data_IF_012820886669
#
_entry.id   IF_012820886669
#
_cell.length_a   1.000
_cell.length_b   1.000
_cell.length_c   1.000
_cell.angle_alpha   90.00
_cell.angle_beta   90.00
_cell.angle_gamma   90.00
#
_symmetry.space_group_name_H-M   'P 1'
#
loop_
_entity.id
_entity.type
_entity.pdbx_description
1 polymer ?
#
# COMPACT_ATOMS: atom_id res chain seq x y z
N UNK A 1 -19.14 -2.61 -22.48
CA UNK A 1 -17.96 -2.03 -21.72
C UNK A 1 -17.01 -2.98 -20.55
N UNK A 2 -16.14 -2.84 -20.97
CA UNK A 2 -15.33 -3.63 -20.14
C UNK A 2 -15.70 -2.98 -18.90
N UNK A 3 -15.40 -4.08 -17.57
CA UNK A 3 -16.40 -3.66 -16.10
C UNK A 3 -14.58 -3.26 -15.61
N UNK A 4 -14.81 -2.38 -14.88
CA UNK A 4 -13.50 -1.66 -14.04
C UNK A 4 -13.45 -2.18 -12.99
N UNK A 5 -12.54 -2.42 -12.27
CA UNK A 5 -11.97 -3.60 -11.47
C UNK A 5 -11.34 -2.73 -10.48
N UNK A 6 -12.01 -2.18 -9.27
CA UNK A 6 -11.51 -1.52 -8.11
C UNK A 6 -10.48 -2.49 -7.45
N UNK A 7 -9.52 -2.26 -6.88
CA UNK A 7 -8.40 -3.01 -6.02
C UNK A 7 -8.36 -2.42 -4.35
N UNK A 8 -9.31 -2.55 -4.02
CA UNK A 8 -9.10 -2.50 -2.88
C UNK A 8 -7.58 -2.87 -1.62
N UNK A 9 -6.76 -1.87 -1.56
CA UNK A 9 -5.81 -2.11 -0.91
C UNK A 9 -5.43 -2.15 0.45
N UNK A 10 -5.42 -2.84 1.88
CA UNK A 10 -5.34 -2.22 2.94
C UNK A 10 -3.24 -2.57 3.36
N UNK A 11 -3.73 -1.34 4.13
CA UNK A 11 -2.37 -0.84 4.63
C UNK A 11 -2.34 0.26 5.14
N UNK A 12 -1.13 0.62 5.99
CA UNK A 12 -1.01 1.84 6.60
C UNK A 12 0.42 2.88 6.17
N UNK A 13 0.83 3.87 6.37
CA UNK A 13 2.14 4.44 6.76
C UNK A 13 3.01 4.32 8.14
N UNK A 14 3.87 4.08 8.41
CA UNK A 14 5.03 3.94 9.85
C UNK A 14 5.92 4.35 9.62
N UNK A 15 5.81 5.82 10.39
CA UNK A 15 7.15 5.97 10.37
C UNK A 15 7.49 5.22 11.73
N UNK A 16 8.67 5.02 12.13
CA UNK A 16 9.32 4.14 13.31
C UNK A 16 9.42 5.49 14.63
N UNK A 17 10.09 6.38 14.11
CA UNK A 17 10.34 7.52 15.02
C UNK A 17 9.66 8.56 14.05
N UNK A 18 8.72 9.95 14.96
CA UNK A 18 8.50 10.95 14.42
C UNK A 18 8.06 12.28 15.67
N UNK A 19 6.87 12.33 15.18
CA UNK A 19 6.12 12.81 16.97
C UNK A 19 6.29 12.61 18.14
N UNK A 20 6.34 10.70 18.02
CA UNK A 20 6.62 9.72 19.28
C UNK A 20 8.01 9.32 19.05
N UNK A 21 8.27 8.86 20.30
CA UNK A 21 9.85 8.03 20.30
C UNK A 21 9.22 6.77 19.88
N UNK A 22 10.20 6.29 19.02
CA UNK A 22 10.43 4.50 18.62
C UNK A 22 9.73 3.63 19.34
N UNK A 23 9.82 3.68 20.96
CA UNK A 23 8.95 2.82 21.36
C UNK A 23 7.71 2.87 21.72
N UNK A 24 7.30 3.92 21.58
CA UNK A 24 5.59 4.46 21.81
C UNK A 24 5.23 4.12 20.64
N UNK A 25 5.79 4.10 18.85
CA UNK A 25 5.31 4.17 17.95
C UNK A 25 5.28 2.60 17.99
N UNK A 26 6.58 2.16 18.34
CA UNK A 26 6.37 0.30 18.00
C UNK A 26 5.30 -0.09 19.24
N UNK A 27 5.37 0.18 20.42
CA UNK A 27 3.58 -0.35 21.06
C UNK A 27 2.74 0.11 20.08
N UNK A 28 2.36 1.10 19.56
CA UNK A 28 1.37 0.72 18.89
C UNK A 28 1.42 0.54 17.66
N UNK A 29 2.70 -0.11 16.67
CA UNK A 29 2.24 -1.59 16.14
C UNK A 29 2.31 -2.62 16.52
N UNK A 30 2.64 -2.97 17.53
CA UNK A 30 2.20 -4.52 18.14
C UNK A 30 0.64 -4.04 18.28
N UNK A 31 -0.23 -3.12 18.85
CA UNK A 31 -1.73 -3.42 18.82
C UNK A 31 -2.00 -3.23 17.52
N UNK A 32 -1.83 -2.68 16.06
CA UNK A 32 -2.49 -2.52 14.60
C UNK A 32 -2.14 -4.15 14.89
N UNK A 33 -0.60 -4.68 15.04
CA UNK A 33 -0.46 -6.04 14.52
C UNK A 33 -1.28 -6.88 15.06
N UNK A 34 -1.59 -6.76 16.01
CA UNK A 34 -2.43 -7.91 17.24
C UNK A 34 -3.96 -7.55 16.82
N UNK A 35 -4.54 -6.51 16.11
CA UNK A 35 -5.82 -6.53 15.72
C UNK A 35 -5.70 -6.85 14.18
N UNK A 36 -5.09 -6.82 13.76
CA UNK A 36 -4.76 -7.63 12.28
C UNK A 36 -5.16 -9.10 12.33
N UNK A 37 -3.77 -9.71 13.43
CA UNK A 37 -4.09 -11.04 13.59
C UNK A 37 -5.79 -12.01 13.76
N UNK A 38 -6.03 -10.66 15.09
CA UNK A 38 -7.31 -11.17 15.41
C UNK A 38 -8.55 -10.97 14.59
N UNK A 39 -8.29 -9.88 13.35
CA UNK A 39 -9.08 -9.90 12.54
C UNK A 39 -9.13 -11.03 11.51
N UNK A 40 -8.35 -11.40 11.33
CA UNK A 40 -7.90 -12.96 10.53
C UNK A 40 -8.48 -13.87 10.92
N UNK A 41 -8.43 -14.27 12.09
CA UNK A 41 -8.69 -15.16 13.19
C UNK A 41 -10.27 -15.19 13.17
N UNK A 42 -10.74 -14.24 13.41
CA UNK A 42 -12.33 -14.13 13.51
C UNK A 42 -12.85 -14.01 12.20
N UNK A 43 -12.64 -13.83 10.91
CA UNK A 43 -13.12 -13.61 9.73
C UNK A 43 -13.48 -12.09 9.61
N UNK A 44 -13.57 -11.30 10.13
CA UNK A 44 -13.50 -9.76 9.91
C UNK A 44 -12.86 -9.47 8.87
N UNK A 45 -11.65 -9.81 9.16
CA UNK A 45 -10.40 -9.36 7.56
C UNK A 45 -10.37 -10.47 6.86
N UNK A 46 -10.55 -10.18 5.43
CA UNK A 46 -10.52 -11.37 4.71
C UNK A 46 -9.82 -11.68 3.96
N UNK A 47 -8.92 -9.73 3.51
CA UNK A 47 -8.06 -9.66 2.16
C UNK A 47 -6.62 -9.90 2.98
N UNK A 48 -5.53 -9.07 2.12
CA UNK A 48 -4.35 -8.95 3.14
C UNK A 48 -3.88 -7.47 3.00
N UNK A 49 -3.03 -7.58 4.27
CA UNK A 49 -2.48 -6.22 4.30
C UNK A 49 -1.49 -6.24 3.87
N UNK A 50 -0.99 -4.96 3.13
CA UNK A 50 0.33 -4.60 2.81
C UNK A 50 1.30 -3.65 3.71
N UNK A 51 2.31 -3.89 4.50
CA UNK A 51 3.14 -3.72 5.20
C UNK A 51 3.91 -2.55 4.97
N UNK A 52 3.50 -0.99 4.49
CA UNK A 52 3.89 0.12 3.99
C UNK A 52 5.00 -0.07 2.92
N UNK A 53 5.00 -0.64 2.07
CA UNK A 53 6.35 -1.41 1.32
C UNK A 53 7.24 -2.03 2.40
N UNK A 54 7.21 -1.92 3.64
CA UNK A 54 8.63 -2.03 4.50
C UNK A 54 8.59 -3.85 5.04
N UNK A 55 9.25 -4.01 5.15
CA UNK A 55 9.58 -5.26 6.07
C UNK A 55 9.85 -5.15 7.61
N UNK A 56 10.53 -3.93 8.21
CA UNK A 56 10.96 -3.61 9.30
C UNK A 56 10.06 -3.69 10.43
N UNK A 57 8.80 -3.84 9.87
CA UNK A 57 7.29 -3.58 10.91
C UNK A 57 7.38 -5.21 11.17
N UNK A 58 7.27 -5.90 10.50
CA UNK A 58 7.19 -7.12 11.35
C UNK A 58 8.60 -7.73 12.24
N UNK A 59 9.65 -7.37 11.98
CA UNK A 59 11.07 -7.60 12.43
C UNK A 59 10.71 -7.03 13.91
N UNK A 60 9.72 -5.63 14.47
CA UNK A 60 10.15 -4.70 15.08
C UNK A 60 8.60 -5.45 16.15
N UNK A 61 7.70 -5.76 15.50
CA UNK A 61 6.42 -7.00 16.28
C UNK A 61 7.09 -8.22 16.27
N UNK A 62 7.68 -8.79 16.14
CA UNK A 62 8.54 -10.21 16.18
C UNK A 62 9.18 -10.35 17.41
N UNK A 63 10.01 -8.90 17.26
CA UNK A 63 10.65 -8.51 18.48
C UNK A 63 10.04 -8.51 19.95
N UNK A 64 9.00 -7.96 19.55
CA UNK A 64 8.22 -7.63 21.21
C UNK A 64 6.98 -8.97 21.26
N UNK A 65 7.18 -9.78 20.54
CA UNK A 65 6.16 -11.02 20.25
C UNK A 65 6.56 -12.11 19.36
N UNK A 66 7.78 -12.54 19.80
CA UNK A 66 8.35 -13.56 19.30
C UNK A 66 7.19 -14.96 19.44
N UNK A 67 6.45 -14.88 20.12
CA UNK A 67 5.82 -16.19 20.20
C UNK A 67 4.65 -16.06 18.93
N UNK A 68 4.54 -15.12 18.20
CA UNK A 68 3.46 -15.05 17.29
C UNK A 68 4.02 -15.29 15.22
N UNK A 69 5.58 -15.63 15.68
CA UNK A 69 6.48 -16.50 14.42
C UNK A 69 5.44 -16.94 13.62
N UNK A 70 5.07 -18.35 14.10
CA UNK A 70 4.93 -19.43 13.13
C UNK A 70 3.41 -18.73 12.55
N UNK A 71 2.51 -17.46 13.74
CA UNK A 71 1.22 -17.23 13.03
C UNK A 71 1.33 -15.91 11.54
N UNK A 72 2.57 -15.51 11.81
CA UNK A 72 3.37 -14.34 10.58
C UNK A 72 3.27 -15.16 9.49
N UNK A 73 4.52 -16.19 9.87
CA UNK A 73 5.27 -17.07 8.52
C UNK A 73 3.94 -17.28 8.15
N UNK A 74 2.82 -18.20 8.52
CA UNK A 74 1.55 -18.66 7.80
C UNK A 74 0.66 -17.27 7.43
N UNK A 75 0.66 -16.44 7.79
CA UNK A 75 -0.09 -15.45 6.66
C UNK A 75 0.76 -14.41 5.76
N UNK A 76 2.11 -14.80 5.99
CA UNK A 76 3.35 -14.32 4.84
C UNK A 76 2.92 -15.51 3.65
N UNK A 77 3.08 -16.77 4.32
CA UNK A 77 3.32 -17.80 3.12
C UNK A 77 1.68 -17.84 1.92
N UNK A 78 0.66 -17.72 3.17
CA UNK A 78 -0.87 -17.51 2.11
C UNK A 78 -0.67 -16.08 1.66
N UNK A 79 0.22 -15.32 1.73
CA UNK A 79 -0.32 -14.28 0.78
C UNK A 79 -0.85 -13.01 1.60
N UNK A 80 -1.16 -13.44 2.85
CA UNK A 80 -2.51 -12.23 3.67
C UNK A 80 -1.35 -11.47 4.30
N UNK A 81 -0.25 -11.57 4.69
CA UNK A 81 0.38 -10.66 5.41
C UNK A 81 1.74 -10.25 3.83
N UNK A 82 1.52 -8.96 2.78
CA UNK A 82 2.71 -8.98 1.90
C UNK A 82 3.54 -7.69 3.06
N UNK A 83 4.85 -8.40 2.25
CA UNK A 83 5.95 -7.38 2.92
C UNK A 83 7.18 -6.63 1.81
N UNK A 84 7.78 -6.26 2.21
CA UNK A 84 8.64 -5.67 1.10
C UNK A 84 7.96 -4.66 0.30
N UNK A 85 8.84 -4.13 -0.65
CA UNK A 85 10.23 -4.66 -0.83
C UNK A 85 11.29 -4.14 -0.25
N UNK A 86 11.40 -3.34 0.76
CA UNK A 86 12.34 -2.95 1.56
C UNK A 86 12.33 -3.11 2.66
N UNK A 87 13.59 -3.23 3.12
CA UNK A 87 13.75 -3.18 4.40
C UNK A 87 13.13 -2.51 5.26
N UNK A 88 13.71 -1.14 5.34
CA UNK A 88 12.78 0.44 5.93
C UNK A 88 12.89 0.88 4.52
N UNK A 89 11.70 2.32 4.57
CA UNK A 89 11.47 3.07 3.47
C UNK A 89 12.58 4.00 3.38
N UNK A 90 13.38 4.05 2.62
CA UNK A 90 14.41 5.04 2.07
C UNK A 90 14.19 6.80 2.06
N UNK A 91 14.88 7.51 2.37
CA UNK A 91 15.01 8.80 1.80
C UNK A 91 15.80 8.63 0.60
N UNK A 92 15.63 8.90 -0.72
CA UNK A 92 16.48 8.51 -1.83
C UNK A 92 17.35 9.60 -1.96
N UNK A 93 17.71 10.69 -1.56
CA UNK A 93 18.27 11.45 -1.35
C UNK A 93 19.71 12.13 0.05
N UNK A 94 18.95 11.15 0.94
CA UNK A 94 19.71 11.25 2.16
C UNK A 94 21.21 9.87 2.46
N UNK A 95 20.62 9.31 1.59
CA UNK A 95 21.03 7.19 1.20
C UNK A 95 22.29 7.17 0.52
N UNK A 96 23.01 6.44 0.11
CA UNK A 96 24.03 6.13 -0.80
C UNK A 96 23.48 5.47 -2.12
N UNK A 97 23.44 4.85 -3.04
CA UNK A 97 23.00 4.48 -4.39
C UNK A 97 23.47 2.91 -3.57
N UNK A 98 24.10 2.61 -3.19
CA UNK A 98 24.79 1.32 -2.62
C UNK A 98 23.76 0.89 -1.03
N UNK A 99 23.56 1.95 -0.15
CA UNK A 99 22.58 1.58 0.87
C UNK A 99 20.73 1.62 0.14
N UNK A 100 20.44 2.01 -0.99
CA UNK A 100 19.02 1.78 -1.44
C UNK A 100 19.30 0.52 -2.07
N UNK A 101 20.66 -0.46 -2.94
CA UNK A 101 20.62 -1.67 -3.69
C UNK A 101 20.77 -2.66 -2.11
N UNK A 102 21.58 -2.18 -1.17
CA UNK A 102 21.79 -3.24 -0.03
C UNK A 102 20.15 -3.46 1.20
N UNK A 103 19.29 -2.29 1.22
CA UNK A 103 18.02 -1.87 1.66
C UNK A 103 17.18 -2.99 0.82
N UNK A 104 16.94 -2.41 -0.37
CA UNK A 104 16.09 -3.88 -1.09
C UNK A 104 16.77 -5.11 -1.20
N UNK A 105 17.64 -5.42 -0.86
CA UNK A 105 18.15 -6.86 -0.85
C UNK A 105 17.57 -7.49 0.40
N UNK A 106 18.71 -6.55 1.52
CA UNK A 106 17.42 -7.21 2.90
C UNK A 106 16.28 -7.08 3.13
N UNK A 107 15.02 -6.10 2.30
CA UNK A 107 13.96 -6.23 2.54
C UNK A 107 13.43 -7.73 2.06
N UNK A 108 14.04 -7.59 1.01
CA UNK A 108 13.45 -8.83 -0.02
C UNK A 108 13.82 -10.28 0.48
N UNK A 109 15.34 -10.42 1.27
CA UNK A 109 15.41 -11.54 2.13
C UNK A 109 14.64 -12.03 3.32
N UNK A 110 14.33 -11.02 4.30
CA UNK A 110 13.50 -10.94 5.18
C UNK A 110 12.26 -11.91 5.01
N UNK A 111 11.69 -10.95 4.00
CA UNK A 111 10.46 -11.37 3.66
C UNK A 111 10.17 -13.37 2.86
N UNK A 112 11.16 -13.59 2.49
CA UNK A 112 11.45 -14.73 1.77
C UNK A 112 11.38 -15.99 3.23
N UNK A 113 12.46 -15.17 4.27
CA UNK A 113 12.97 -15.94 5.63
C UNK A 113 11.77 -16.08 6.32
N UNK A 114 10.44 -15.11 6.47
CA UNK A 114 9.45 -15.29 6.78
C UNK A 114 8.47 -16.13 5.89
N UNK A 115 8.78 -16.62 4.90
CA UNK A 115 7.82 -17.67 4.22
C UNK A 115 7.18 -16.94 3.00
N UNK A 116 7.08 -15.36 3.12
CA UNK A 116 6.49 -14.81 2.27
C UNK A 116 7.07 -14.52 0.56
N UNK A 117 6.46 -13.87 -0.19
CA UNK A 117 6.74 -13.86 -1.69
C UNK A 117 7.24 -12.27 -1.50
N UNK A 118 8.34 -11.89 -1.43
CA UNK A 118 8.55 -10.29 -1.72
C UNK A 118 8.01 -9.50 -2.49
N UNK A 119 7.78 -8.16 -1.93
CA UNK A 119 6.28 -7.65 -2.92
C UNK A 119 6.91 -6.90 -3.88
N UNK A 120 6.72 -7.02 -5.49
CA UNK A 120 7.00 -6.41 -6.50
C UNK A 120 6.53 -4.66 -7.14
N UNK A 121 5.98 -4.35 -5.84
CA UNK A 121 5.33 -2.78 -5.96
C UNK A 121 6.57 -2.03 -5.59
N UNK A 122 7.22 -1.12 -6.70
CA UNK A 122 8.31 -0.06 -5.62
C UNK A 122 7.80 0.79 -5.08
N UNK A 123 7.20 0.46 -4.01
CA UNK A 123 6.23 1.77 -2.62
C UNK A 123 7.42 2.75 -2.48
N UNK A 124 7.30 3.78 -3.04
CA UNK A 124 7.86 4.85 -2.03
C UNK A 124 7.39 6.43 -2.25
N UNK A 125 6.19 5.93 -1.44
CA UNK A 125 5.12 7.10 -1.06
C UNK A 125 5.34 8.06 -0.49
N UNK A 126 5.71 7.95 0.96
CA UNK A 126 6.70 8.89 1.73
C UNK A 126 7.87 9.62 1.52
N UNK A 127 7.98 10.06 0.24
CA UNK A 127 9.88 10.08 -0.45
C UNK A 127 9.63 11.66 -0.73
N UNK A 128 10.46 12.63 -0.11
CA UNK A 128 10.67 14.12 -0.26
C UNK A 128 11.40 14.61 -1.57
N UNK A 129 11.36 13.42 -2.42
CA UNK A 129 12.15 13.88 -3.92
C UNK A 129 12.75 12.58 -4.49
N UNK A 130 12.91 12.71 -5.52
CA UNK A 130 12.92 11.09 -6.62
C UNK A 130 14.42 11.31 -7.59
N UNK A 131 15.64 10.47 -7.29
CA UNK A 131 16.51 10.42 -8.08
C UNK A 131 16.20 9.86 -9.32
N UNK A 132 16.93 9.97 -10.60
CA UNK A 132 16.45 8.95 -11.49
C UNK A 132 17.10 8.07 -12.27
N UNK A 133 17.91 7.54 -11.27
CA UNK A 133 18.09 6.07 -11.17
C UNK A 133 17.51 4.84 -10.67
N UNK A 134 15.97 5.56 -10.01
CA UNK A 134 15.45 4.09 -9.35
C UNK A 134 14.43 3.49 -10.28
N UNK A 135 14.14 3.98 -11.47
CA UNK A 135 13.67 2.39 -12.03
C UNK A 135 14.61 1.93 -12.58
N UNK A 136 16.11 2.05 -12.84
CA UNK A 136 16.91 1.03 -12.84
C UNK A 136 17.47 0.47 -12.07
N UNK A 137 17.40 0.93 -10.53
CA UNK A 137 18.04 0.12 -9.33
C UNK A 137 16.16 -1.27 -9.03
N UNK A 138 15.28 -0.15 -9.21
CA UNK A 138 14.43 -1.16 -9.17
C UNK A 138 14.44 -2.44 -10.20
N UNK A 139 14.73 -2.15 -11.33
CA UNK A 139 15.02 -3.30 -12.28
C UNK A 139 15.54 -4.57 -12.16
N UNK A 140 16.74 -3.90 -11.38
CA UNK A 140 17.40 -5.05 -10.76
C UNK A 140 17.36 -5.83 -10.05
N UNK A 141 15.98 -5.54 -9.21
CA UNK A 141 15.25 -6.86 -8.28
C UNK A 141 14.48 -7.44 -9.12
N UNK A 142 13.61 -6.88 -10.38
CA UNK A 142 13.06 -7.31 -11.04
C UNK A 142 11.42 -7.00 -10.78
N UNK A 143 11.44 -5.37 -10.34
CA UNK A 143 10.57 -4.43 -10.05
C UNK A 143 10.28 -3.64 -11.20
N UNK A 144 9.03 -3.66 -11.77
CA UNK A 144 9.01 -3.23 -13.06
C UNK A 144 7.61 -1.89 -12.99
N UNK A 145 6.85 -1.61 -11.79
CA UNK A 145 6.33 -0.91 -11.68
C UNK A 145 6.18 -0.29 -10.25
N UNK A 146 5.77 1.20 -9.66
CA UNK A 146 5.53 1.32 -8.54
C UNK A 146 4.88 2.19 -8.25
N UNK A 147 4.61 2.61 -6.79
CA UNK A 147 4.07 3.43 -6.47
C UNK A 147 4.64 4.98 -5.79
N UNK A 148 4.12 6.39 -6.13
CA UNK A 148 4.53 7.55 -5.46
C UNK A 148 3.47 8.92 -5.31
N UNK A 149 4.26 9.34 -4.43
CA UNK A 149 3.63 10.71 -4.43
C UNK A 149 3.78 12.07 -4.43
N UNK A 150 5.03 12.26 -3.82
CA UNK A 150 5.82 13.89 -4.36
C UNK A 150 6.68 14.02 -5.37
N UNK A 151 7.11 15.00 -5.66
CA UNK A 151 8.11 15.05 -7.09
C UNK A 151 7.63 15.05 -8.11
N UNK A 152 6.51 15.35 -8.28
CA UNK A 152 5.92 15.14 -9.85
C UNK A 152 4.97 16.36 -10.32
N UNK A 153 5.67 16.94 -11.08
CA UNK A 153 4.47 18.57 -11.79
C UNK A 153 3.37 18.36 -12.32
N UNK A 154 2.56 16.97 -12.66
CA UNK A 154 1.48 16.12 -12.65
C UNK A 154 0.48 16.06 -12.20
N UNK A 155 -0.57 16.28 -11.61
CA UNK A 155 -1.36 16.49 -10.37
C UNK A 155 -2.24 15.23 -11.25
N UNK A 156 -2.96 15.60 -12.36
CA UNK A 156 -3.91 15.10 -12.56
C UNK A 156 -3.81 13.68 -13.05
N UNK A 157 -2.81 13.36 -13.26
CA UNK A 157 -2.06 11.77 -13.65
C UNK A 157 -1.91 10.65 -12.65
N UNK A 158 -2.96 9.92 -12.60
CA UNK A 158 -2.91 8.52 -11.64
C UNK A 158 -1.68 7.70 -12.42
N UNK A 159 -1.17 7.67 -13.79
CA UNK A 159 -0.25 7.01 -14.42
C UNK A 159 0.42 7.52 -15.15
N UNK A 160 1.49 7.07 -15.04
CA UNK A 160 2.90 8.10 -15.48
C UNK A 160 3.85 6.80 -16.48
N UNK A 161 4.90 7.41 -17.39
CA UNK A 161 6.05 6.33 -17.18
C UNK A 161 7.27 6.79 -17.03
N UNK A 162 7.85 6.51 -15.76
CA UNK A 162 9.00 7.12 -15.12
C UNK A 162 10.04 6.70 -16.21
N UNK A 163 11.42 7.37 -16.66
CA UNK A 163 12.49 6.67 -17.62
C UNK A 163 13.74 7.26 -16.56
N UNK A 164 14.88 6.25 -16.31
CA UNK A 164 15.85 6.29 -16.21
C UNK A 164 16.57 6.84 -16.61
N UNK A 165 18.06 6.88 -16.10
CA UNK A 165 19.14 7.75 -17.37
C UNK A 165 19.93 6.76 -18.28
N UNK A 166 20.00 5.51 -17.69
CA UNK A 166 20.17 4.48 -18.61
C UNK A 166 18.80 3.94 -19.74
N UNK A 167 17.79 4.64 -19.38
CA UNK A 167 16.40 4.16 -20.67
C UNK A 167 15.51 2.63 -19.93
N UNK A 168 16.14 2.71 -18.99
CA UNK A 168 15.09 1.71 -18.04
C UNK A 168 13.83 2.19 -17.92
N UNK A 169 12.36 2.06 -18.17
CA UNK A 169 11.62 2.42 -17.61
C UNK A 169 10.90 1.51 -16.96
N UNK A 170 9.70 2.44 -15.92
CA UNK A 170 9.14 1.47 -15.10
C UNK A 170 7.79 2.56 -15.04
N UNK A 171 6.47 1.52 -14.93
CA UNK A 171 5.02 2.37 -14.58
C UNK A 171 4.95 3.06 -12.95
N UNK A 172 4.76 4.13 -13.11
CA UNK A 172 4.51 4.05 -11.69
C UNK A 172 2.68 4.57 -11.44
N UNK A 173 1.94 4.29 -10.58
CA UNK A 173 1.23 5.12 -10.20
C UNK A 173 1.30 6.08 -9.36
N UNK A 174 0.72 7.34 -9.15
CA UNK A 174 0.33 8.35 -8.43
C UNK A 174 -0.30 8.63 -8.06
N UNK A 175 -0.19 8.90 -6.46
CA UNK A 175 -1.34 8.98 -5.36
C UNK A 175 -2.10 10.58 -5.54
N UNK A 176 -3.28 10.68 -5.34
CA UNK A 176 -3.92 11.84 -5.16
C UNK A 176 -3.15 12.85 -4.36
N UNK A 177 -4.49 14.06 -3.98
CA UNK A 177 -3.73 15.53 -3.54
C UNK A 177 -2.97 15.45 -2.34
N UNK A 178 -3.69 13.96 -1.24
CA UNK A 178 -3.35 14.26 -0.20
C UNK A 178 -2.40 12.60 -0.09
N UNK A 179 -2.18 12.46 -1.22
CA UNK A 179 -1.14 11.16 -1.22
C UNK A 179 -1.99 9.67 -0.83
N UNK A 180 -0.69 8.62 0.48
CA UNK A 180 -1.56 7.66 0.32
C UNK A 180 -2.60 8.06 1.16
N UNK A 181 -2.79 9.46 2.26
CA UNK A 181 -3.93 9.28 3.32
C UNK A 181 -5.37 9.63 2.67
N UNK A 182 -5.38 9.73 1.09
CA UNK A 182 -6.40 10.54 0.38
C UNK A 182 -7.77 9.63 0.85
N UNK A 183 -7.69 8.40 0.97
CA UNK A 183 -8.62 7.46 1.39
C UNK A 183 -9.03 7.81 2.72
N UNK A 184 -8.34 7.62 3.48
CA UNK A 184 -8.28 7.77 5.06
C UNK A 184 -9.03 8.90 5.26
N UNK A 185 -9.01 10.29 4.90
CA UNK A 185 -9.68 11.59 4.99
C UNK A 185 -11.02 11.81 3.90
N UNK A 186 -11.05 11.15 2.70
CA UNK A 186 -12.21 11.36 2.27
C UNK A 186 -13.13 10.45 2.62
N UNK A 187 -12.82 9.26 2.64
CA UNK A 187 -13.83 8.37 3.02
C UNK A 187 -13.77 8.30 4.71
N UNK A 188 -12.49 7.49 5.27
CA UNK A 188 -12.99 7.11 7.10
C UNK A 188 -13.12 8.75 7.42
N UNK A 189 -12.88 10.06 7.07
CA UNK A 189 -12.59 11.10 7.78
C UNK A 189 -11.65 10.81 9.21
N UNK A 190 -10.42 10.17 9.12
CA UNK A 190 -9.58 10.47 9.93
C UNK A 190 -9.15 11.03 10.47
N UNK A 191 -9.31 12.73 9.85
CA UNK A 191 -8.77 13.96 10.44
C UNK A 191 -9.97 14.35 11.80
N UNK A 192 -11.03 13.69 11.24
CA UNK A 192 -11.94 13.90 11.87
C UNK A 192 -12.47 12.99 13.52
N UNK A 193 -11.72 12.75 14.52
CA UNK A 193 -11.96 11.94 15.36
C UNK A 193 -13.01 11.87 16.08
N UNK A 194 -13.83 12.38 16.31
CA UNK A 194 -15.20 13.24 16.74
C UNK A 194 -16.33 12.96 16.23
N UNK A 195 -16.22 12.76 14.71
CA UNK A 195 -17.34 11.85 13.90
C UNK A 195 -17.89 10.98 14.35
N UNK A 196 -18.94 10.25 14.46
CA UNK A 196 -19.66 9.40 14.56
C UNK A 196 -19.57 8.72 13.37
N UNK A 197 -19.21 7.37 13.18
CA UNK A 197 -19.81 6.27 12.16
C UNK A 197 -20.61 6.16 11.80
N UNK A 198 -21.07 6.23 10.39
CA UNK A 198 -22.52 6.18 9.54
C UNK A 198 -22.07 5.32 8.74
N UNK A 199 -22.43 4.38 8.02
CA UNK A 199 -22.49 2.99 7.38
C UNK A 199 -22.65 3.72 5.88
N UNK A 200 -23.92 4.85 6.15
CA UNK A 200 -24.55 5.16 4.60
C UNK A 200 -23.97 6.17 4.16
N UNK A 201 -22.99 6.79 4.90
CA UNK A 201 -22.76 8.08 4.32
C UNK A 201 -21.26 7.58 4.33
N UNK A 202 -20.63 6.66 4.54
CA UNK A 202 -19.68 5.55 4.41
C UNK A 202 -19.41 4.85 3.20
N UNK A 203 -20.60 4.42 2.59
CA UNK A 203 -21.13 3.92 1.18
C UNK A 203 -20.93 4.94 0.68
N UNK A 204 -21.73 5.95 0.60
CA UNK A 204 -21.97 7.22 -0.56
C UNK A 204 -20.12 7.45 -0.60
N UNK A 205 -19.31 7.77 0.50
CA UNK A 205 -18.07 8.75 0.41
C UNK A 205 -17.19 7.61 -0.10
N UNK A 206 -17.40 5.90 -0.16
CA UNK A 206 -16.52 5.13 -0.65
C UNK A 206 -16.69 5.56 -2.26
N UNK A 207 -18.00 5.38 -2.78
CA UNK A 207 -18.44 5.10 -4.12
C UNK A 207 -17.64 6.19 -4.57
N UNK A 208 -18.47 7.69 -4.04
CA UNK A 208 -17.37 8.87 -4.58
C UNK A 208 -16.00 9.26 -4.63
N UNK A 209 -14.97 8.44 -4.04
CA UNK A 209 -13.90 8.01 -3.85
C UNK A 209 -13.40 6.81 -5.35
N UNK A 210 -14.66 6.07 -5.39
CA UNK A 210 -14.06 4.98 -6.47
C UNK A 210 -14.00 6.05 -7.82
N UNK A 211 -15.28 6.54 -7.74
CA UNK A 211 -15.95 7.71 -9.41
C UNK A 211 -14.46 8.73 -9.74
N UNK A 212 -14.20 9.23 -8.52
CA UNK A 212 -13.16 10.03 -8.65
C UNK A 212 -11.76 9.28 -9.14
N UNK A 213 -11.54 8.87 -8.47
CA UNK A 213 -10.33 7.89 -9.31
C UNK A 213 -10.58 7.18 -10.95
N UNK A 214 -11.81 6.59 -10.51
CA UNK A 214 -12.16 6.38 -12.14
C UNK A 214 -11.93 7.40 -13.42
N UNK A 215 -12.25 8.73 -12.90
CA UNK A 215 -11.84 9.57 -13.47
C UNK A 215 -10.53 10.17 -13.96
N UNK A 216 -9.72 10.05 -12.80
CA UNK A 216 -8.45 10.22 -12.99
C UNK A 216 -7.25 9.21 -13.59
N UNK A 217 -7.71 7.90 -13.50
CA UNK A 217 -6.95 7.20 -14.24
C UNK A 217 -7.84 6.43 -15.68
N UNK A 218 -6.44 6.15 -16.73
CA UNK A 218 -7.15 5.38 -17.93
C UNK A 218 -7.02 4.37 -18.03
N UNK A 219 -6.46 3.25 -17.23
CA UNK A 219 -6.86 2.00 -16.46
C UNK A 219 -8.18 1.68 -16.59
N UNK A 220 -8.76 0.37 -16.34
CA UNK A 220 -9.73 -0.18 -15.98
C UNK A 220 -9.67 -0.57 -14.41
N UNK A 221 -8.38 -0.82 -14.41
CA UNK A 221 -7.66 -0.87 -12.81
C UNK A 221 -7.72 0.50 -11.90
N UNK A 222 -8.39 0.34 -10.81
CA UNK A 222 -8.89 1.65 -9.91
C UNK A 222 -8.20 1.13 -8.98
N UNK A 223 -6.99 1.98 -7.91
CA UNK A 223 -6.60 1.76 -6.65
C UNK A 223 -7.63 2.77 -5.35
N UNK A 224 -8.03 1.65 -4.78
CA UNK A 224 -8.90 2.30 -3.48
C UNK A 224 -7.85 1.62 -2.34
N UNK A 225 -6.76 2.79 -1.65
CA UNK A 225 -5.46 2.13 -0.75
C UNK A 225 -6.00 2.74 0.50
N UNK A 226 -6.30 1.70 1.09
CA UNK A 226 -6.70 2.46 2.67
C UNK A 226 -5.73 2.23 3.60
N UNK A 227 -4.83 3.79 3.92
CA UNK A 227 -3.76 3.81 4.67
C UNK A 227 -3.80 5.08 4.86
N UNK A 228 -2.33 5.07 5.79
CA UNK A 228 -2.18 6.61 6.16
C UNK A 228 -1.55 6.49 7.07
N UNK A 229 -0.85 8.31 7.63
CA UNK A 229 0.16 8.22 9.00
C UNK A 229 -0.51 7.40 9.78
N UNK A 230 -0.09 6.19 10.50
CA UNK A 230 0.21 5.09 11.85
C UNK A 230 -1.50 5.02 12.29
N UNK A 231 -2.10 4.76 10.82
CA UNK A 231 -3.11 4.73 10.84
C UNK A 231 -3.60 2.80 10.95
N UNK A 232 -4.59 2.69 11.67
CA UNK A 232 -5.24 0.99 11.73
C UNK A 232 -5.65 0.55 11.36
N UNK A 233 -6.03 -0.27 10.98
CA UNK A 233 -7.24 -1.06 10.12
C UNK A 233 -8.40 -0.79 10.96
N UNK A 234 -9.53 -0.28 10.37
CA UNK A 234 -10.81 0.25 10.77
C UNK A 234 -11.95 -0.66 10.57
N UNK A 235 -12.98 -1.65 11.09
CA UNK A 235 -13.43 -2.77 10.58
C UNK A 235 -14.90 -2.15 10.56
N UNK A 236 -15.57 -1.16 10.75
CA UNK A 236 -16.72 -0.26 10.34
C UNK A 236 -16.45 -0.01 9.40
N UNK A 237 -15.71 0.76 8.36
CA UNK A 237 -15.31 1.00 7.55
C UNK A 237 -14.77 -0.19 6.28
N UNK A 238 -14.34 -1.04 6.65
CA UNK A 238 -14.09 -2.31 5.96
C UNK A 238 -15.57 -3.46 5.96
N UNK A 239 -16.66 -3.15 6.67
CA UNK A 239 -17.62 -3.83 6.63
C UNK A 239 -18.42 -3.23 5.57
N UNK A 240 -18.38 -1.36 5.39
CA UNK A 240 -18.35 -1.31 4.28
C UNK A 240 -18.73 -1.57 3.10
N UNK A 241 -16.91 -1.51 3.01
CA UNK A 241 -16.54 -2.04 1.74
C UNK A 241 -16.50 -3.48 1.44
N UNK A 242 -16.27 -4.33 2.39
CA UNK A 242 -17.25 -5.74 1.98
C UNK A 242 -18.79 -5.51 1.97
N UNK A 243 -19.28 -5.38 1.93
CA UNK A 243 -20.94 -4.77 2.17
C UNK A 243 -21.41 -4.57 0.46
N UNK A 244 -20.11 -3.30 -0.25
CA UNK A 244 -20.51 -2.65 -1.72
C UNK A 244 -19.69 -3.66 -2.63
N UNK A 245 -18.84 -4.41 -1.86
CA UNK A 245 -18.02 -5.64 -2.71
C UNK A 245 -19.24 -6.45 -2.97
N UNK A 246 -20.12 -7.05 -2.39
CA UNK A 246 -21.21 -8.24 -2.54
C UNK A 246 -22.08 -8.08 -3.66
N UNK A 247 -22.30 -6.49 -3.84
CA UNK A 247 -23.39 -5.66 -4.53
C UNK A 247 -22.90 -4.50 -5.21
N UNK A 248 -22.06 -4.43 -6.31
CA UNK A 248 -21.39 -3.32 -6.69
C UNK A 248 -22.13 -2.58 -7.64
N UNK A 249 -22.18 -1.58 -8.19
CA UNK A 249 -22.84 -0.14 -8.73
C UNK A 249 -22.52 -1.07 -10.96
N UNK A 250 -23.31 -1.01 -11.30
CA UNK A 250 -23.32 -1.58 -12.48
C UNK A 250 -21.35 -1.01 -13.27
N UNK A 251 -21.38 -1.88 -13.87
CA UNK A 251 -19.86 -1.43 -14.38
C UNK A 251 -18.35 -1.23 -13.59
N UNK A 252 -18.42 -1.71 -12.79
CA UNK A 252 -17.82 -2.09 -11.53
C UNK A 252 -17.81 -3.49 -10.66
N UNK A 253 -16.68 -4.19 -10.66
CA UNK A 253 -15.86 -5.03 -9.76
C UNK A 253 -15.10 -4.65 -8.61
N UNK A 254 -15.35 -5.05 -7.02
CA UNK A 254 -14.27 -4.57 -6.33
C UNK A 254 -14.12 -5.59 -5.31
N UNK A 255 -12.84 -5.57 -5.48
CA UNK A 255 -11.58 -6.82 -4.67
C UNK A 255 -10.65 -6.42 -4.03
N UNK A 256 -10.63 -7.37 -2.44
CA UNK A 256 -9.25 -6.97 -1.40
C UNK A 256 -8.73 -7.75 -2.02
N UNK A 257 -7.43 -6.82 -2.69
CA UNK A 257 -6.07 -7.32 -3.37
C UNK A 257 -4.70 -6.86 -2.49
N UNK A 258 -3.56 -7.37 -3.14
CA UNK A 258 -2.09 -6.60 -2.48
C UNK A 258 -2.21 -5.50 -3.69
N UNK A 259 -0.77 -4.60 -3.41
CA UNK A 259 -0.10 -3.87 -4.64
C UNK A 259 0.17 -4.66 -6.10
N UNK A 260 0.69 -5.64 -5.86
CA UNK A 260 1.29 -6.43 -7.04
C UNK A 260 0.19 -6.88 -7.67
N UNK A 261 -0.97 -7.16 -7.30
CA UNK A 261 -2.17 -7.22 -8.33
C UNK A 261 -3.04 -6.34 -8.64
N UNK A 262 -3.03 -5.05 -8.39
CA UNK A 262 -2.99 -3.91 -8.76
C UNK A 262 -2.35 -3.54 -10.11
N UNK A 263 -0.72 -3.59 -9.62
CA UNK A 263 0.12 -3.06 -10.87
C UNK A 263 0.13 -3.68 -11.68
N UNK A 264 0.37 -4.99 -11.68
CA UNK A 264 -0.53 -6.66 -12.42
C UNK A 264 -1.05 -5.94 -13.51
N UNK A 265 -1.93 -5.64 -13.03
CA UNK A 265 -3.49 -5.13 -14.00
C UNK A 265 -3.09 -4.02 -14.36
N UNK A 266 -2.77 -2.92 -14.13
CA UNK A 266 -2.18 -1.75 -14.40
C UNK A 266 -1.13 -2.06 -15.49
N UNK A 267 0.16 -3.23 -15.37
CA UNK A 267 0.82 -3.47 -16.87
C UNK A 267 0.56 -4.42 -17.55
N UNK A 268 -0.86 -5.02 -17.55
CA UNK A 268 -1.47 -5.55 -18.36
C UNK A 268 -1.85 -4.79 -19.41
N UNK A 269 -2.33 -3.59 -19.29
CA UNK A 269 -2.81 -2.31 -19.81
C UNK A 269 -2.10 -1.57 -19.79
N UNK A 270 -1.40 -1.44 -20.24
CA UNK A 270 0.19 -0.56 -20.06
C UNK A 270 0.45 0.13 -21.50
N UNK A 271 0.01 -0.31 -22.21
CA UNK A 271 0.19 -0.01 -24.30
C UNK A 271 -0.61 1.52 -23.59
N UNK A 272 -1.56 1.91 -23.18
CA UNK A 272 -2.27 3.06 -22.82
C UNK A 272 -1.92 3.93 -22.13
N UNK A 273 -0.76 3.28 -21.65
CA UNK A 273 0.01 4.77 -20.21
C UNK A 273 0.89 5.08 -21.50
N UNK A 274 0.94 7.06 -21.26
CA UNK A 274 1.92 7.75 -22.05
C UNK A 274 2.27 8.18 -21.07
#
# INVERSE_FOLDING_TARGET
>A
MSSRQVHYVLSTHWDREWYQSFQNFRYRLVQLMDHLLQGWQDGRLQGPFQTDGQTILVEDYLEARPEKRAEIESLAKSGRLVMGPWYVMPDEFLVSGESLVRNLRMGRSLARQWGGRPSQAGFICDIFGHNSQMPQIFAGFGIHAGLLWRGINQPDKRLLRWRAADGTEMIVYRFGQIGYCDYAFKVRHADQPKRAFDAEAGATDLWAFIENEAKATKTNAILVFDGGDHLEWNPDHYAVYLEQSKAPRAGYTLSHTSLDEFLAAVIKEGKSIS
#
